data_IF_637171073966
#
_entry.id   IF_637171073966
#
_cell.length_a   1.000
_cell.length_b   1.000
_cell.length_c   1.000
_cell.angle_alpha   90.00
_cell.angle_beta   90.00
_cell.angle_gamma   90.00
#
_symmetry.space_group_name_H-M   'P 1'
#
loop_
_entity.id
_entity.type
_entity.pdbx_description
1 polymer ?
#
# COMPACT_ATOMS: atom_id res chain seq x y z
N UNK A 1 16.83 -41.77 12.30
CA UNK A 1 17.88 -40.70 11.69
C UNK A 1 17.15 -39.26 11.66
N UNK A 2 17.39 -38.72 12.74
CA UNK A 2 16.53 -37.17 12.22
C UNK A 2 17.86 -36.58 11.84
N UNK A 3 17.80 -35.74 10.61
CA UNK A 3 19.06 -35.07 10.28
C UNK A 3 18.27 -33.40 10.85
N UNK A 4 19.14 -33.27 11.64
CA UNK A 4 19.33 -32.09 12.35
C UNK A 4 19.53 -30.75 11.59
N UNK A 5 18.71 -30.03 10.92
CA UNK A 5 18.96 -28.94 10.24
C UNK A 5 19.78 -28.19 10.46
N UNK A 6 20.51 -28.11 10.43
CA UNK A 6 21.39 -26.73 11.20
C UNK A 6 20.75 -25.33 10.90
N UNK A 7 20.48 -24.68 11.32
CA UNK A 7 19.66 -23.20 11.93
C UNK A 7 20.64 -22.26 10.96
N UNK A 8 20.45 -21.76 9.50
CA UNK A 8 21.30 -21.32 9.04
C UNK A 8 20.57 -19.75 9.19
N UNK A 9 21.88 -18.33 9.68
CA UNK A 9 21.17 -17.15 9.52
C UNK A 9 20.52 -17.02 8.81
N UNK A 10 19.22 -16.39 8.96
CA UNK A 10 18.37 -15.68 8.23
C UNK A 10 18.22 -14.16 8.36
N UNK A 11 18.13 -13.84 6.97
CA UNK A 11 17.98 -12.14 7.55
C UNK A 11 16.72 -12.12 7.35
N UNK A 12 16.48 -11.02 8.94
CA UNK A 12 15.14 -10.56 8.73
C UNK A 12 14.13 -9.95 8.19
N UNK A 13 13.62 -11.04 7.21
CA UNK A 13 12.17 -10.76 6.10
C UNK A 13 10.92 -11.81 6.57
N UNK A 14 9.86 -11.28 6.82
CA UNK A 14 8.29 -11.57 6.66
C UNK A 14 8.10 -12.73 5.98
N UNK A 15 8.02 -14.44 6.65
CA UNK A 15 7.75 -14.96 6.14
C UNK A 15 6.29 -14.78 4.88
N UNK A 16 6.43 -15.94 3.78
CA UNK A 16 5.72 -15.01 2.83
C UNK A 16 4.92 -16.46 2.72
N UNK A 17 4.93 -17.79 2.97
CA UNK A 17 4.78 -19.16 3.34
C UNK A 17 3.62 -19.31 4.40
N UNK A 18 2.29 -19.07 4.09
CA UNK A 18 1.60 -19.80 5.69
C UNK A 18 1.72 -21.19 6.10
N UNK A 19 2.63 -22.16 5.64
CA UNK A 19 3.00 -23.49 5.63
C UNK A 19 3.81 -23.74 6.49
N UNK A 20 5.11 -22.24 6.50
CA UNK A 20 6.04 -22.33 7.20
C UNK A 20 5.66 -21.84 8.85
N UNK A 21 4.17 -21.59 9.08
CA UNK A 21 4.37 -20.39 10.00
C UNK A 21 4.61 -21.40 11.56
N UNK A 22 5.39 -20.64 11.89
CA UNK A 22 5.68 -20.74 13.63
C UNK A 22 5.30 -20.04 14.92
N UNK A 23 4.66 -19.05 14.63
CA UNK A 23 3.83 -18.34 15.27
C UNK A 23 2.48 -18.07 15.46
N UNK A 24 1.74 -18.61 14.91
CA UNK A 24 0.49 -18.73 14.26
C UNK A 24 -0.67 -17.98 13.39
N UNK A 25 0.28 -17.19 13.13
CA UNK A 25 -0.26 -15.74 11.98
C UNK A 25 -0.89 -16.35 10.77
N UNK A 26 -0.85 -17.24 10.48
CA UNK A 26 -1.80 -17.98 9.15
C UNK A 26 -3.42 -18.23 9.60
N UNK A 27 -4.06 -19.08 10.50
CA UNK A 27 -5.11 -18.56 10.76
C UNK A 27 -5.96 -17.00 11.15
N UNK A 28 -5.12 -16.56 11.23
CA UNK A 28 -5.32 -14.72 11.31
C UNK A 28 -5.88 -14.18 9.86
N UNK A 29 -4.58 -14.24 9.82
CA UNK A 29 -4.33 -13.74 8.19
C UNK A 29 -5.53 -14.46 7.27
N UNK A 30 -5.74 -15.77 7.58
CA UNK A 30 -6.73 -16.38 6.57
C UNK A 30 -8.26 -15.91 6.79
N UNK A 31 -8.55 -15.83 8.02
CA UNK A 31 -9.41 -15.38 8.49
C UNK A 31 -10.05 -13.92 7.67
N UNK A 32 -8.87 -12.96 8.01
CA UNK A 32 -9.11 -12.03 7.14
C UNK A 32 -9.12 -11.37 5.44
N UNK A 33 -8.24 -12.63 5.28
CA UNK A 33 -8.26 -12.14 3.62
C UNK A 33 -9.94 -12.62 3.43
N UNK A 34 -10.15 -14.09 3.77
CA UNK A 34 -11.94 -14.53 3.89
C UNK A 34 -13.29 -13.71 4.07
N UNK A 35 -12.53 -12.58 4.36
CA UNK A 35 -13.60 -11.27 4.93
C UNK A 35 -13.41 -10.29 4.20
N UNK A 36 -12.18 -10.59 3.43
CA UNK A 36 -11.85 -9.15 2.57
C UNK A 36 -12.09 -9.51 1.05
N UNK A 37 -12.13 -11.20 1.01
CA UNK A 37 -13.57 -11.56 -0.23
C UNK A 37 -14.32 -11.28 0.03
N UNK A 38 -15.09 -12.10 0.85
CA UNK A 38 -16.78 -11.97 0.96
C UNK A 38 -17.34 -10.45 1.51
N UNK A 39 -16.56 -9.43 1.14
CA UNK A 39 -17.45 -8.10 1.27
C UNK A 39 -18.01 -7.89 0.22
N UNK A 40 -19.58 -7.38 -0.03
CA UNK A 40 -19.59 -6.76 -0.44
C UNK A 40 -20.98 -5.48 -0.73
N UNK A 41 -20.22 -4.86 0.16
CA UNK A 41 -20.86 -3.73 0.85
C UNK A 41 -20.21 -2.53 -0.77
N UNK A 42 -20.77 -1.35 -0.80
CA UNK A 42 -20.41 -0.37 -1.61
C UNK A 42 -19.35 0.40 -1.16
N UNK A 43 -19.40 0.45 -0.09
CA UNK A 43 -18.66 1.44 0.91
C UNK A 43 -17.27 0.74 1.16
N UNK A 44 -15.94 1.67 0.49
CA UNK A 44 -14.80 1.33 0.54
C UNK A 44 -14.72 1.20 2.53
N UNK A 45 -13.36 0.33 3.11
CA UNK A 45 -13.02 -0.13 4.13
C UNK A 45 -12.03 -0.03 4.14
N UNK A 46 -11.55 1.12 5.65
CA UNK A 46 -9.97 1.13 5.57
C UNK A 46 -9.91 0.15 6.89
N UNK A 47 -8.75 -0.61 6.85
CA UNK A 47 -7.92 -1.47 8.08
C UNK A 47 -7.02 -1.20 8.61
N UNK A 48 -6.73 -1.06 9.61
CA UNK A 48 -5.19 -0.82 10.39
C UNK A 48 -5.13 -2.38 11.23
N UNK A 49 -3.42 -2.99 11.18
CA UNK A 49 -2.75 -3.83 11.46
C UNK A 49 -1.85 -2.91 12.83
N UNK A 50 -2.28 -2.85 13.82
CA UNK A 50 -1.77 -3.03 14.70
C UNK A 50 -0.91 -3.59 15.78
N UNK A 51 0.13 -3.97 16.67
CA UNK A 51 0.92 -4.63 16.90
C UNK A 51 2.75 -3.97 17.11
N UNK A 52 3.22 -4.33 18.61
CA UNK A 52 4.69 -3.67 18.62
C UNK A 52 5.56 -4.30 17.86
N UNK A 53 6.68 -3.26 17.84
CA UNK A 53 7.69 -4.12 17.01
C UNK A 53 8.48 -5.13 17.26
N UNK A 54 8.32 -6.29 16.08
CA UNK A 54 8.54 -7.44 16.05
C UNK A 54 7.71 -8.60 16.09
N UNK A 55 6.34 -8.05 16.00
CA UNK A 55 5.03 -8.95 16.46
C UNK A 55 4.72 -9.50 15.15
N UNK A 56 5.27 -9.85 13.69
CA UNK A 56 5.07 -9.93 12.68
C UNK A 56 4.11 -9.65 11.81
N UNK A 57 3.40 -8.02 11.92
CA UNK A 57 2.77 -7.81 11.13
C UNK A 57 2.87 -7.94 9.56
N UNK A 58 4.23 -7.85 9.01
CA UNK A 58 4.64 -8.05 7.83
C UNK A 58 4.36 -9.44 7.11
N UNK A 59 4.81 -10.30 7.97
CA UNK A 59 4.27 -11.88 7.98
C UNK A 59 3.37 -12.10 8.22
N UNK A 60 2.05 -11.11 8.64
CA UNK A 60 0.44 -11.32 8.67
C UNK A 60 0.24 -10.47 7.31
N UNK A 61 0.89 -9.17 6.87
CA UNK A 61 0.20 -8.21 5.42
C UNK A 61 0.60 -9.90 4.12
N UNK A 62 1.53 -10.29 4.33
CA UNK A 62 2.39 -11.51 3.37
C UNK A 62 1.38 -12.93 3.13
N UNK A 63 0.56 -13.43 4.32
CA UNK A 63 -0.10 -14.37 4.17
C UNK A 63 -1.17 -13.94 3.84
N UNK A 64 -1.80 -12.34 4.45
CA UNK A 64 -2.87 -11.88 3.49
C UNK A 64 -3.36 -12.16 1.96
N UNK A 65 -1.88 -11.60 1.56
CA UNK A 65 -1.81 -11.60 0.04
C UNK A 65 -1.53 -12.70 -0.53
N UNK A 66 -0.88 -13.98 -0.02
CA UNK A 66 -0.86 -15.35 -0.33
C UNK A 66 -2.43 -15.84 -0.19
N UNK A 67 -3.10 -15.73 0.87
CA UNK A 67 -4.76 -16.23 0.94
C UNK A 67 -5.66 -15.18 -0.24
N UNK A 68 -5.66 -14.55 -0.55
CA UNK A 68 -6.04 -13.08 -1.59
C UNK A 68 -6.05 -13.98 -2.84
N UNK A 69 -4.88 -14.12 -3.03
CA UNK A 69 -4.17 -14.67 -4.38
C UNK A 69 -4.66 -16.63 -4.71
N UNK A 70 -4.98 -17.04 -3.66
CA UNK A 70 -5.77 -18.46 -3.22
C UNK A 70 -7.38 -17.96 -3.27
N UNK A 71 -7.77 -18.49 -5.08
CA UNK A 71 -8.85 -18.56 -5.43
C UNK A 71 -9.26 -18.43 -6.81
N UNK A 72 -9.96 -18.73 -7.36
CA UNK A 72 -10.67 -18.78 -8.88
C UNK A 72 -10.15 -17.25 -9.52
N UNK A 73 -9.59 -17.25 -10.52
CA UNK A 73 -8.75 -16.11 -10.77
C UNK A 73 -9.53 -14.67 -11.26
N UNK A 74 -11.20 -15.11 -11.83
CA UNK A 74 -12.32 -14.29 -11.76
C UNK A 74 -12.69 -13.84 -10.56
N UNK A 75 -12.78 -14.09 -9.54
CA UNK A 75 -12.86 -13.43 -8.09
C UNK A 75 -11.54 -13.00 -7.49
N UNK A 76 -10.30 -12.78 -8.07
CA UNK A 76 -9.68 -12.77 -7.16
C UNK A 76 -9.37 -10.89 -7.23
N UNK A 77 -9.02 -10.45 -5.91
CA UNK A 77 -9.17 -8.88 -5.85
C UNK A 77 -7.40 -8.37 -6.74
N UNK A 78 -7.70 -6.90 -6.85
CA UNK A 78 -5.98 -6.73 -7.39
C UNK A 78 -5.91 -5.86 -6.40
N UNK A 79 -4.57 -6.75 -5.75
CA UNK A 79 -3.91 -6.43 -4.67
C UNK A 79 -2.60 -5.35 -5.36
N UNK A 80 -2.93 -3.95 -4.32
CA UNK A 80 -1.79 -2.94 -4.70
C UNK A 80 -0.68 -2.75 -3.32
N UNK A 81 0.45 -3.23 -2.99
CA UNK A 81 1.28 -3.70 -2.49
C UNK A 81 1.92 -1.97 -1.95
N UNK A 82 1.26 -0.81 -1.22
CA UNK A 82 2.55 0.38 -1.34
C UNK A 82 3.32 1.06 0.41
N UNK A 83 4.58 0.62 -0.28
CA UNK A 83 5.17 0.91 1.08
C UNK A 83 6.41 2.37 1.39
N UNK A 84 5.47 3.21 1.89
CA UNK A 84 5.40 4.27 1.96
C UNK A 84 7.18 4.79 2.28
N UNK A 85 7.93 3.75 2.68
CA UNK A 85 9.24 4.23 3.31
C UNK A 85 10.69 4.66 2.11
N UNK A 86 9.92 4.11 1.00
CA UNK A 86 10.33 4.42 -0.39
C UNK A 86 10.97 5.51 -0.75
N UNK A 87 9.54 6.38 -0.44
CA UNK A 87 9.69 7.68 -0.90
C UNK A 87 9.67 9.02 0.16
N UNK A 88 10.99 9.34 0.25
CA UNK A 88 11.45 10.63 0.98
C UNK A 88 11.13 12.06 0.55
N UNK A 89 9.90 12.70 1.40
CA UNK A 89 10.01 13.43 1.47
C UNK A 89 8.26 13.98 1.20
N UNK A 90 7.65 14.83 2.12
CA UNK A 90 6.24 14.38 1.81
C UNK A 90 5.25 14.81 0.71
N UNK A 91 5.89 16.27 -0.22
CA UNK A 91 5.84 16.11 -1.08
C UNK A 91 5.61 15.33 -2.32
N UNK A 92 5.29 13.90 -2.07
CA UNK A 92 5.40 13.38 -3.22
C UNK A 92 4.93 11.55 -2.57
N UNK A 93 4.91 11.36 -1.33
CA UNK A 93 4.13 10.50 -1.30
C UNK A 93 2.13 10.11 -1.90
N UNK A 94 1.79 11.08 -1.57
CA UNK A 94 0.31 11.22 -2.18
C UNK A 94 0.66 10.72 -4.03
N UNK A 95 1.58 11.24 -4.23
CA UNK A 95 1.76 11.37 -6.13
C UNK A 95 2.75 9.80 -5.90
N UNK A 96 3.53 9.95 -5.20
CA UNK A 96 4.14 8.16 -5.32
C UNK A 96 2.89 6.99 -5.36
N UNK A 97 1.78 6.99 -4.07
CA UNK A 97 0.77 5.93 -4.02
C UNK A 97 -0.28 6.05 -5.21
N UNK A 98 -0.81 7.54 -5.90
CA UNK A 98 -1.67 7.46 -6.95
C UNK A 98 -0.84 7.28 -8.14
N UNK A 99 0.17 7.55 -8.61
CA UNK A 99 1.38 6.83 -9.61
C UNK A 99 1.49 5.09 -9.36
N UNK A 100 1.50 4.62 -8.38
CA UNK A 100 1.58 2.92 -8.09
C UNK A 100 -0.09 2.87 -8.67
N UNK A 101 -0.73 2.92 -7.62
CA UNK A 101 -2.35 2.88 -8.56
C UNK A 101 -2.67 3.19 -9.79
N UNK A 102 -2.12 4.16 -10.23
CA UNK A 102 -2.39 4.33 -11.90
C UNK A 102 -1.20 2.99 -12.67
N UNK A 103 -0.33 2.52 -12.79
CA UNK A 103 0.29 1.53 -12.93
C UNK A 103 -0.50 -0.07 -12.99
N UNK A 104 -1.23 -0.17 -11.83
CA UNK A 104 -1.58 -1.09 -11.35
C UNK A 104 -3.00 -1.55 -12.15
N UNK A 105 -3.91 -0.41 -12.18
CA UNK A 105 -5.22 -0.31 -12.54
C UNK A 105 -5.88 -0.76 -14.10
N UNK A 106 -5.22 0.02 -14.98
CA UNK A 106 -5.46 -0.07 -16.79
C UNK A 106 -5.46 -1.52 -16.94
N UNK A 107 -4.55 -2.07 -16.68
CA UNK A 107 -3.52 -3.74 -17.31
C UNK A 107 -5.48 -4.30 -16.74
N UNK A 108 -6.42 -4.14 -15.92
CA UNK A 108 -7.21 -4.61 -15.80
C UNK A 108 -8.34 -4.60 -15.85
N UNK A 109 -8.63 -3.16 -16.10
CA UNK A 109 -10.84 -2.34 -16.07
C UNK A 109 -10.65 -1.22 -16.93
N UNK A 110 -11.05 -1.35 -18.18
CA UNK A 110 -11.32 -0.37 -19.11
C UNK A 110 -11.97 1.02 -18.93
N UNK A 111 -12.46 0.77 -17.23
CA UNK A 111 -13.62 2.15 -16.90
C UNK A 111 -12.43 3.21 -15.84
N UNK A 112 -11.36 2.07 -15.64
CA UNK A 112 -10.62 3.17 -15.08
C UNK A 112 -9.56 3.86 -15.43
N UNK A 113 -9.64 4.17 -16.66
CA UNK A 113 -9.17 5.38 -17.39
C UNK A 113 -9.51 7.07 -17.61
N UNK A 114 -10.46 6.83 -16.34
CA UNK A 114 -10.79 7.84 -16.00
C UNK A 114 -10.36 8.39 -14.77
N UNK A 115 -10.43 7.42 -13.84
CA UNK A 115 -9.79 7.83 -12.77
C UNK A 115 -8.39 7.97 -12.73
N UNK A 116 -7.72 7.34 -13.44
CA UNK A 116 -6.02 7.45 -13.92
C UNK A 116 -5.98 8.71 -14.76
N UNK A 117 -7.07 9.35 -15.48
CA UNK A 117 -6.63 10.92 -15.72
C UNK A 117 -7.03 11.80 -14.65
N UNK A 118 -8.42 11.40 -13.40
CA UNK A 118 -8.37 12.63 -12.37
C UNK A 118 -7.02 12.35 -11.38
N UNK A 119 -5.99 11.24 -11.37
CA UNK A 119 -5.38 11.07 -10.91
C UNK A 119 -4.04 12.11 -11.33
N UNK A 120 -3.92 12.01 -12.26
CA UNK A 120 -3.04 12.58 -13.03
C UNK A 120 -2.92 13.89 -12.94
N UNK A 121 -4.43 14.39 -13.29
CA UNK A 121 -4.91 15.99 -13.08
C UNK A 121 -4.56 16.71 -11.29
N UNK A 122 -5.05 15.69 -10.60
CA UNK A 122 -4.56 16.16 -9.33
C UNK A 122 -3.30 15.64 -8.77
N UNK A 123 -2.70 14.86 -9.31
CA UNK A 123 -0.79 15.16 -9.50
C UNK A 123 -0.14 16.21 -9.67
N UNK A 124 -0.83 17.04 -10.96
CA UNK A 124 -0.39 17.45 -11.68
C UNK A 124 -0.19 19.09 -11.15
N UNK A 125 -1.34 18.92 -10.42
CA UNK A 125 -2.21 20.07 -9.35
C UNK A 125 -1.21 20.21 -8.40
N UNK A 126 -0.93 19.45 -7.66
CA UNK A 126 0.12 19.01 -6.65
C UNK A 126 2.22 19.85 -7.11
N UNK A 127 1.81 19.80 -8.21
CA UNK A 127 3.26 20.02 -8.88
C UNK A 127 3.75 20.94 -8.80
N UNK A 128 2.26 21.79 -9.14
CA UNK A 128 2.16 23.52 -9.63
C UNK A 128 2.49 24.78 -8.95
N UNK A 129 2.13 24.04 -7.48
CA UNK A 129 2.15 25.00 -6.16
C UNK A 129 3.29 25.29 -5.57
N UNK A 130 4.50 25.40 -6.66
CA UNK A 130 5.96 26.41 -6.13
C UNK A 130 5.89 27.55 -6.48
N UNK A 131 5.09 27.93 -7.49
CA UNK A 131 5.73 29.51 -8.38
C UNK A 131 4.65 30.68 -7.87
N UNK A 132 4.23 30.48 -6.60
CA UNK A 132 3.93 32.20 -6.53
C UNK A 132 3.85 32.13 -4.57
N UNK A 133 5.06 32.45 -4.25
CA UNK A 133 4.63 33.50 -2.68
C UNK A 133 6.42 34.14 -2.75
N UNK A 134 7.21 34.80 -3.68
CA UNK A 134 7.96 35.66 -3.84
C UNK A 134 7.30 36.92 -4.82
N UNK A 135 6.63 37.33 -4.08
CA UNK A 135 5.74 39.05 -4.64
C UNK A 135 4.73 39.69 -4.34
N UNK A 136 4.70 40.53 -2.76
CA UNK A 136 4.18 41.10 -2.37
C UNK A 136 4.87 41.57 -1.40
N UNK A 137 5.93 42.25 -1.52
CA UNK A 137 6.79 43.65 -0.55
C UNK A 137 7.12 44.20 -1.31
N UNK A 138 6.46 45.49 -2.08
CA UNK A 138 6.69 46.65 -2.10
C UNK A 138 5.81 47.65 -1.87
N UNK A 139 5.00 48.36 -1.20
CA UNK A 139 4.15 49.55 -1.14
C UNK A 139 5.41 50.78 -0.03
N UNK A 140 5.09 51.66 -0.38
CA UNK A 140 6.11 52.58 -0.22
C UNK A 140 5.69 53.63 1.27
N UNK A 141 6.96 53.45 2.24
CA UNK A 141 7.27 54.87 2.95
C UNK A 141 7.16 55.96 1.87
N UNK A 142 6.01 57.00 2.47
CA UNK A 142 6.27 58.02 2.11
C UNK A 142 6.16 58.93 3.25
N UNK A 143 6.87 59.93 3.38
CA UNK A 143 7.00 60.99 4.73
C UNK A 143 5.81 61.96 4.78
N UNK A 144 5.50 62.68 5.95
CA UNK A 144 4.79 63.48 6.71
C UNK A 144 5.24 63.50 8.22
#
# INVERSE_FOLDING_TARGET
>A
MTDKQAAELSSDRPSTDPAQDLFGHAPFAKTLAKTIRGYRGSDGIVLALYGPWGSGKSTVLAYIEHELEQGPEAERPVVVSFNPWWFSGQENLAKAFLGQLQAVLPAKFKGFEKVGHLIAEFSGALGVSRTSLARVTAFRSSAR
#
